data_IF_118290289483
#
_entry.id   IF_118290289483
#
_cell.length_a   1.000
_cell.length_b   1.000
_cell.length_c   1.000
_cell.angle_alpha   90.00
_cell.angle_beta   90.00
_cell.angle_gamma   90.00
#
_symmetry.space_group_name_H-M   'P 1'
#
loop_
_entity.id
_entity.type
_entity.pdbx_description
1 polymer ?
#
# COMPACT_ATOMS: atom_id res chain seq x y z
N UNK A 1 2.73 -57.08 -17.02
CA UNK A 1 2.02 -56.94 -16.14
C UNK A 1 2.23 -54.88 -15.97
N UNK A 2 2.72 -54.06 -16.76
CA UNK A 2 2.97 -52.89 -16.71
C UNK A 2 2.32 -52.34 -17.23
N UNK A 3 1.76 -52.42 -18.49
CA UNK A 3 0.27 -52.15 -19.38
C UNK A 3 -0.86 -51.66 -18.49
N UNK A 4 -1.29 -52.75 -17.29
CA UNK A 4 -2.71 -52.45 -16.64
C UNK A 4 -2.04 -51.26 -15.97
N UNK A 5 -0.63 -51.11 -15.17
CA UNK A 5 -0.18 -49.77 -14.14
C UNK A 5 -0.64 -48.46 -14.90
N UNK A 6 0.53 -48.35 -16.05
CA UNK A 6 0.18 -47.35 -17.17
C UNK A 6 -0.69 -46.61 -16.96
N UNK A 7 -1.68 -47.24 -17.70
CA UNK A 7 -3.13 -47.09 -17.96
C UNK A 7 -3.63 -46.34 -16.52
N UNK A 8 -3.45 -46.81 -15.84
CA UNK A 8 -4.03 -46.25 -13.88
C UNK A 8 -3.20 -45.10 -14.17
N UNK A 9 -1.83 -45.39 -14.08
CA UNK A 9 -1.72 -43.70 -13.85
C UNK A 9 -1.78 -42.17 -14.78
N UNK A 10 -1.86 -43.18 -16.04
CA UNK A 10 -2.90 -41.92 -17.25
C UNK A 10 -3.99 -41.69 -16.86
N UNK A 11 -5.08 -41.68 -16.41
CA UNK A 11 -6.40 -41.83 -16.04
C UNK A 11 -5.71 -41.54 -14.47
N UNK A 12 -4.96 -41.33 -13.83
CA UNK A 12 -5.15 -40.46 -12.21
C UNK A 12 -4.36 -39.06 -12.93
N UNK A 13 -3.76 -39.20 -14.13
CA UNK A 13 -3.03 -37.30 -14.06
C UNK A 13 -4.02 -37.02 -15.09
N UNK A 14 -4.53 -37.48 -15.88
CA UNK A 14 -5.56 -36.77 -16.88
C UNK A 14 -6.66 -35.90 -15.46
N UNK A 15 -7.11 -37.00 -14.46
CA UNK A 15 -7.72 -36.77 -13.81
C UNK A 15 -7.37 -35.26 -12.68
N UNK A 16 -6.25 -35.68 -12.76
CA UNK A 16 -5.42 -33.98 -12.00
C UNK A 16 -5.76 -33.24 -12.51
N UNK A 17 -5.05 -33.03 -13.67
CA UNK A 17 -5.57 -32.05 -14.55
C UNK A 17 -6.54 -31.45 -14.86
N UNK A 18 -7.15 -32.05 -15.06
CA UNK A 18 -8.51 -31.33 -15.00
C UNK A 18 -8.99 -30.85 -14.01
N UNK A 19 -8.88 -31.27 -12.45
CA UNK A 19 -9.22 -30.81 -11.20
C UNK A 19 -8.21 -29.46 -10.92
N UNK A 20 -7.30 -29.74 -11.50
CA UNK A 20 -6.04 -28.77 -11.57
C UNK A 20 -6.78 -27.40 -12.35
N UNK A 21 -7.17 -27.58 -13.85
CA UNK A 21 -7.86 -26.51 -14.73
C UNK A 21 -9.17 -26.09 -13.82
N UNK A 22 -9.84 -26.98 -13.18
CA UNK A 22 -11.30 -26.64 -12.45
C UNK A 22 -11.18 -25.33 -11.53
N UNK A 23 -9.90 -25.68 -10.70
CA UNK A 23 -9.60 -25.18 -9.74
C UNK A 23 -9.27 -23.77 -10.35
N UNK A 24 -8.36 -23.34 -11.02
CA UNK A 24 -7.37 -22.31 -11.84
C UNK A 24 -8.46 -21.32 -12.29
N UNK A 25 -9.46 -21.99 -13.01
CA UNK A 25 -10.79 -21.13 -13.40
C UNK A 25 -11.48 -20.73 -12.07
N UNK A 26 -11.66 -21.18 -11.43
CA UNK A 26 -12.86 -20.91 -10.13
C UNK A 26 -11.88 -19.76 -9.18
N UNK A 27 -10.54 -19.52 -8.98
CA UNK A 27 -9.54 -18.74 -8.82
C UNK A 27 -9.52 -17.41 -9.50
N UNK A 28 -9.77 -17.95 -10.54
CA UNK A 28 -9.28 -16.85 -11.40
C UNK A 28 -11.05 -15.81 -11.49
N UNK A 29 -12.18 -16.69 -11.38
CA UNK A 29 -13.45 -16.05 -11.46
C UNK A 29 -13.11 -15.65 -9.99
N UNK A 30 -12.90 -16.11 -8.99
CA UNK A 30 -12.65 -15.05 -7.83
C UNK A 30 -12.36 -14.05 -7.60
N UNK A 31 -10.64 -13.91 -8.34
CA UNK A 31 -9.89 -12.55 -8.56
C UNK A 31 -11.05 -11.42 -8.81
N UNK A 32 -11.61 -12.35 -10.30
CA UNK A 32 -12.37 -11.24 -11.20
C UNK A 32 -13.39 -10.44 -10.35
N UNK A 33 -13.79 -11.51 -9.92
CA UNK A 33 -15.04 -10.28 -8.68
C UNK A 33 -14.30 -9.94 -7.84
N UNK A 34 -13.71 -10.00 -7.01
CA UNK A 34 -12.89 -9.09 -6.22
C UNK A 34 -12.46 -7.82 -6.40
N UNK A 35 -11.75 -8.26 -7.56
CA UNK A 35 -11.22 -6.66 -8.34
C UNK A 35 -12.33 -5.80 -8.70
N UNK A 36 -13.66 -6.21 -9.04
CA UNK A 36 -14.60 -5.57 -9.40
C UNK A 36 -15.39 -4.87 -8.22
N UNK A 37 -15.58 -5.75 -7.05
CA UNK A 37 -15.85 -5.22 -5.95
C UNK A 37 -15.15 -3.76 -5.82
N UNK A 38 -13.79 -4.27 -5.49
CA UNK A 38 -12.75 -3.20 -5.46
C UNK A 38 -12.94 -2.09 -6.05
N UNK A 39 -13.33 -1.92 -7.30
CA UNK A 39 -13.37 -1.19 -8.19
C UNK A 39 -14.30 -0.15 -8.31
N UNK A 40 -15.56 -0.77 -7.83
CA UNK A 40 -17.17 -0.44 -7.72
C UNK A 40 -16.93 0.40 -6.03
N UNK A 41 -16.54 -0.11 -5.29
CA UNK A 41 -15.83 0.83 -3.64
C UNK A 41 -15.46 2.25 -3.90
N UNK A 42 -14.56 1.79 -4.98
CA UNK A 42 -13.27 3.04 -5.49
C UNK A 42 -14.22 3.97 -6.43
N UNK A 43 -14.85 3.76 -7.39
CA UNK A 43 -15.85 4.59 -7.87
C UNK A 43 -16.39 5.36 -7.24
N UNK A 44 -17.44 4.59 -6.05
CA UNK A 44 -18.29 5.34 -5.46
C UNK A 44 -18.09 6.14 -4.22
N UNK A 45 -16.42 6.53 -4.59
CA UNK A 45 -15.82 7.49 -3.75
C UNK A 45 -15.11 8.38 -4.81
N UNK A 46 -15.00 8.87 -5.72
CA UNK A 46 -14.06 9.22 -7.06
C UNK A 46 -14.74 10.53 -6.69
N UNK A 47 -15.83 10.83 -6.67
CA UNK A 47 -15.97 12.44 -6.61
C UNK A 47 -16.23 12.88 -5.25
N UNK A 48 -15.77 12.44 -3.77
CA UNK A 48 -16.26 12.41 -2.76
C UNK A 48 -14.95 13.02 -2.16
N UNK A 49 -15.15 14.53 -1.43
CA UNK A 49 -14.08 15.36 -0.74
C UNK A 49 -14.01 14.37 0.27
N UNK A 50 -12.65 13.90 1.26
CA UNK A 50 -12.71 13.51 2.52
C UNK A 50 -11.70 14.12 3.04
N UNK A 51 -11.77 14.84 4.63
CA UNK A 51 -10.78 15.14 5.22
C UNK A 51 -9.75 14.05 6.28
N UNK A 52 -8.38 13.81 6.26
CA UNK A 52 -8.01 12.76 7.54
C UNK A 52 -8.07 13.63 8.50
N UNK A 53 -7.91 12.94 9.41
CA UNK A 53 -8.06 13.52 10.86
C UNK A 53 -7.59 12.43 11.66
N UNK A 54 -6.69 12.87 12.90
CA UNK A 54 -6.02 12.13 13.83
C UNK A 54 -6.85 11.09 14.61
N UNK A 55 -6.57 9.99 14.92
CA UNK A 55 -7.99 9.27 15.36
C UNK A 55 -7.68 9.33 17.15
N UNK A 56 -7.13 10.02 17.65
CA UNK A 56 -6.63 10.21 19.58
C UNK A 56 -7.66 11.59 19.33
N UNK A 57 -6.94 12.71 18.62
CA UNK A 57 -7.87 13.75 18.96
C UNK A 57 -8.74 14.43 18.19
N UNK A 58 -8.95 13.71 16.69
CA UNK A 58 -9.94 14.51 15.79
C UNK A 58 -9.46 15.34 15.21
N UNK A 59 -7.94 15.95 15.20
CA UNK A 59 -7.61 17.32 15.01
C UNK A 59 -7.12 16.88 13.29
N UNK A 60 -7.23 17.98 12.10
CA UNK A 60 -8.06 18.14 11.09
C UNK A 60 -5.75 17.63 10.21
N UNK A 61 -5.95 16.79 9.46
CA UNK A 61 -4.37 16.60 8.91
C UNK A 61 -3.95 16.96 8.03
N UNK A 62 -4.98 16.49 6.80
CA UNK A 62 -5.36 17.03 5.42
C UNK A 62 -6.26 16.43 4.83
N UNK A 63 -6.67 16.78 3.51
CA UNK A 63 -7.42 16.37 2.62
C UNK A 63 -7.06 15.68 1.60
N UNK A 64 -7.81 14.57 1.45
CA UNK A 64 -7.94 13.14 0.26
C UNK A 64 -7.50 14.06 -0.91
N UNK A 65 -7.55 15.21 -0.80
CA UNK A 65 -7.21 16.26 -2.77
C UNK A 65 -5.53 16.48 -2.73
N UNK A 66 -5.07 16.26 -1.31
CA UNK A 66 -3.52 16.79 -0.99
C UNK A 66 -2.92 14.76 -0.61
N UNK A 67 -3.51 13.92 -1.01
CA UNK A 67 -2.75 12.72 -0.59
C UNK A 67 -2.47 12.35 -2.41
N UNK A 68 -1.55 11.44 -2.66
CA UNK A 68 -1.02 10.77 -3.41
C UNK A 68 -0.29 9.38 -3.26
N UNK A 69 -0.50 8.37 -4.39
CA UNK A 69 0.27 7.28 -3.88
C UNK A 69 1.84 6.99 -4.62
N UNK A 70 2.44 6.85 -4.16
CA UNK A 70 3.88 5.98 -5.01
C UNK A 70 3.56 4.79 -4.65
N UNK A 71 4.68 4.29 -5.70
CA UNK A 71 4.87 3.02 -5.53
C UNK A 71 3.76 1.58 -5.96
N UNK A 72 2.29 2.30 -6.06
CA UNK A 72 0.96 1.68 -5.60
C UNK A 72 0.78 0.99 -4.15
N UNK A 73 1.66 1.58 -3.38
CA UNK A 73 1.48 0.83 -1.96
C UNK A 73 2.06 2.09 -1.10
N UNK A 74 2.58 3.14 -1.18
CA UNK A 74 3.09 4.40 -0.47
C UNK A 74 2.21 5.46 -0.91
N UNK A 75 1.48 5.86 0.67
CA UNK A 75 0.57 7.38 0.77
C UNK A 75 1.31 8.48 0.75
N UNK A 76 1.11 9.51 0.05
CA UNK A 76 1.75 11.16 0.58
C UNK A 76 0.93 11.78 0.68
N UNK A 77 1.48 12.68 1.55
CA UNK A 77 1.05 14.12 1.29
C UNK A 77 1.50 15.23 0.55
N UNK A 78 0.98 16.33 -0.39
CA UNK A 78 1.24 17.28 -0.74
C UNK A 78 1.09 18.49 -0.71
N UNK A 79 0.47 18.41 0.61
CA UNK A 79 0.02 20.05 1.53
C UNK A 79 1.05 20.59 1.62
N UNK A 80 1.42 22.06 0.88
CA UNK A 80 2.75 22.44 1.85
C UNK A 80 2.52 22.91 2.90
N UNK A 81 1.22 23.01 3.65
CA UNK A 81 0.75 23.90 4.64
C UNK A 81 1.03 22.90 5.92
N UNK A 82 1.34 21.63 5.70
CA UNK A 82 1.03 20.46 6.28
C UNK A 82 1.90 20.33 7.79
N UNK A 83 3.28 21.40 7.74
CA UNK A 83 4.74 21.02 8.53
C UNK A 83 4.12 22.33 9.85
N UNK A 84 2.99 23.49 9.39
CA UNK A 84 3.04 24.21 10.43
C UNK A 84 1.82 24.06 11.28
N UNK A 85 1.09 22.34 10.86
CA UNK A 85 0.02 22.25 12.00
C UNK A 85 0.51 20.51 12.61
N UNK A 86 1.74 19.98 12.23
CA UNK A 86 2.28 18.72 12.53
C UNK A 86 3.80 19.18 13.41
N UNK A 87 4.41 18.40 14.93
CA UNK A 87 5.60 18.03 15.18
C UNK A 87 6.28 17.19 14.45
N UNK A 88 7.60 17.63 14.25
CA UNK A 88 8.04 16.74 13.56
C UNK A 88 9.30 15.90 14.46
N UNK A 89 9.27 15.13 14.46
CA UNK A 89 10.15 14.76 16.19
C UNK A 89 11.82 13.97 14.81
N UNK A 90 12.75 14.86 14.73
CA UNK A 90 14.12 14.36 14.34
C UNK A 90 14.35 12.95 15.31
N UNK A 91 14.45 11.37 14.89
CA UNK A 91 15.12 10.38 15.59
C UNK A 91 16.61 10.93 15.55
N UNK A 92 17.22 11.10 17.04
CA UNK A 92 18.15 10.90 17.40
C UNK A 92 18.89 10.19 16.82
N UNK A 93 19.99 10.02 15.79
CA UNK A 93 20.11 8.90 14.75
C UNK A 93 21.78 8.37 15.70
N UNK A 94 21.06 7.26 15.87
CA UNK A 94 21.68 6.19 16.22
C UNK A 94 22.15 5.12 15.40
N UNK A 95 23.27 6.01 14.51
CA UNK A 95 23.86 5.26 13.16
C UNK A 95 23.29 4.60 12.45
N UNK A 96 22.19 4.48 12.32
CA UNK A 96 21.53 3.40 11.44
C UNK A 96 19.63 3.92 10.25
N UNK A 97 20.53 4.52 9.52
CA UNK A 97 19.62 4.86 8.44
C UNK A 97 18.42 3.84 8.02
N UNK A 98 17.47 4.00 8.17
CA UNK A 98 16.55 2.60 7.96
C UNK A 98 15.91 3.40 6.67
N UNK A 99 15.89 2.10 5.70
CA UNK A 99 15.89 2.12 4.35
C UNK A 99 14.56 1.44 4.25
N UNK A 100 13.79 1.65 3.58
CA UNK A 100 12.32 1.20 3.36
C UNK A 100 12.19 0.05 2.24
N UNK A 101 13.15 0.79 1.24
CA UNK A 101 13.37 0.24 -0.06
C UNK A 101 14.68 0.35 -0.79
N UNK A 102 15.01 0.22 -1.85
CA UNK A 102 16.65 0.91 -2.77
C UNK A 102 16.39 2.19 -2.95
N UNK A 103 15.20 3.07 -2.87
CA UNK A 103 15.06 4.59 -2.84
C UNK A 103 14.37 5.17 -2.26
N UNK A 104 14.23 4.79 -1.24
CA UNK A 104 12.99 5.27 0.28
C UNK A 104 13.92 5.37 1.36
N UNK A 105 14.50 6.53 1.89
CA UNK A 105 15.06 6.78 3.40
C UNK A 105 14.39 7.41 4.18
N UNK A 106 13.84 6.86 5.35
CA UNK A 106 12.82 7.42 6.69
C UNK A 106 14.35 8.44 7.27
N UNK A 107 13.64 9.97 7.05
CA UNK A 107 14.31 10.80 7.83
C UNK A 107 13.25 11.27 9.07
N UNK A 108 12.13 11.07 9.45
CA UNK A 108 12.01 11.64 10.44
C UNK A 108 10.59 11.01 11.19
N UNK A 109 9.81 11.16 12.39
CA UNK A 109 8.45 10.93 12.56
C UNK A 109 7.63 11.84 12.46
N UNK A 110 6.09 11.91 11.98
CA UNK A 110 5.66 12.92 11.97
C UNK A 110 4.55 12.72 13.10
N UNK A 111 4.52 13.63 14.01
CA UNK A 111 3.50 13.70 15.09
C UNK A 111 2.49 14.43 15.23
N UNK A 112 1.17 14.25 15.72
CA UNK A 112 -0.13 15.05 16.19
C UNK A 112 0.75 15.55 17.25
N UNK A 113 -0.39 16.77 17.57
CA UNK A 113 0.05 17.63 18.30
C UNK A 113 -0.45 16.88 19.89
N UNK A 114 -1.62 15.89 19.80
CA UNK A 114 -1.87 14.91 20.81
C UNK A 114 -0.49 14.12 20.97
N UNK A 115 0.67 14.28 20.38
CA UNK A 115 1.77 13.57 20.49
C UNK A 115 1.33 11.93 19.64
N UNK A 116 -0.06 11.66 19.03
CA UNK A 116 0.04 10.55 18.45
C UNK A 116 1.24 10.39 16.54
N UNK A 117 1.85 9.46 16.93
CA UNK A 117 2.62 9.11 15.51
C UNK A 117 1.37 9.13 14.29
N UNK A 118 1.64 9.99 13.01
CA UNK A 118 1.02 10.22 12.27
C UNK A 118 1.77 9.47 10.47
N UNK A 119 3.26 9.68 10.89
CA UNK A 119 3.55 9.01 9.48
C UNK A 119 5.26 9.54 9.72
N UNK A 120 5.88 9.39 8.56
CA UNK A 120 7.05 9.59 8.54
C UNK A 120 7.61 10.71 7.30
N UNK A 121 8.47 11.47 7.58
CA UNK A 121 9.03 12.02 6.55
C UNK A 121 10.17 11.18 6.29
N UNK A 122 10.34 10.57 4.56
CA UNK A 122 10.65 10.23 3.16
C UNK A 122 11.62 10.92 2.03
N UNK A 123 12.68 10.63 2.09
CA UNK A 123 13.17 11.15 1.03
C UNK A 123 13.40 10.05 0.07
N UNK A 124 12.83 10.45 -1.51
CA UNK A 124 12.94 9.57 -2.19
C UNK A 124 14.25 10.16 -3.22
N UNK A 125 14.88 8.86 -4.25
CA UNK A 125 15.88 9.27 -5.15
C UNK A 125 15.95 9.85 -6.18
N UNK A 126 14.83 9.30 -6.77
CA UNK A 126 14.46 9.70 -8.28
C UNK A 126 13.84 10.44 -8.80
N UNK A 127 13.60 12.20 -8.14
CA UNK A 127 12.99 13.20 -8.74
C UNK A 127 14.09 13.87 -8.33
N UNK A 128 15.00 14.18 -9.69
CA UNK A 128 15.62 15.40 -9.94
C UNK A 128 15.10 16.69 -9.07
N UNK A 129 16.14 17.52 -8.55
CA UNK A 129 15.94 18.53 -7.79
C UNK A 129 14.87 18.26 -6.34
N UNK A 130 15.54 18.54 -5.43
CA UNK A 130 15.48 18.57 -3.75
C UNK A 130 13.59 18.46 -3.85
N UNK A 131 12.56 17.65 -4.72
CA UNK A 131 11.33 17.54 -3.73
C UNK A 131 11.56 16.59 -2.63
N UNK A 132 11.47 17.30 -1.27
CA UNK A 132 10.94 16.43 -0.05
C UNK A 132 9.39 15.49 -0.59
N UNK A 133 9.37 14.51 -0.62
CA UNK A 133 8.41 13.81 -0.66
C UNK A 133 8.01 13.04 0.49
N UNK A 134 6.93 13.66 1.10
CA UNK A 134 5.81 13.86 2.51
C UNK A 134 5.18 12.23 2.60
N UNK A 135 6.48 11.30 3.37
CA UNK A 135 4.70 9.91 2.90
C UNK A 135 4.50 10.15 4.58
N UNK A 136 3.14 11.03 4.54
CA UNK A 136 2.28 10.87 5.48
C UNK A 136 1.20 9.28 5.34
N UNK A 137 1.10 8.52 6.38
CA UNK A 137 0.48 7.66 6.23
C UNK A 137 0.76 6.36 7.34
#
# INVERSE_FOLDING_TARGET
MDKCVKRIQDLGERTLEKKVLDVMERQAKERRVHVELRMKAREALKDKMFTIRCKIDSTDICNSTDVRTINGSSYVCVDPTIWCRMNIKTREMSNKVKFVDEVTQILAEVHCKCGQTIGTVMKYASVSDDLFLEAIL
#
